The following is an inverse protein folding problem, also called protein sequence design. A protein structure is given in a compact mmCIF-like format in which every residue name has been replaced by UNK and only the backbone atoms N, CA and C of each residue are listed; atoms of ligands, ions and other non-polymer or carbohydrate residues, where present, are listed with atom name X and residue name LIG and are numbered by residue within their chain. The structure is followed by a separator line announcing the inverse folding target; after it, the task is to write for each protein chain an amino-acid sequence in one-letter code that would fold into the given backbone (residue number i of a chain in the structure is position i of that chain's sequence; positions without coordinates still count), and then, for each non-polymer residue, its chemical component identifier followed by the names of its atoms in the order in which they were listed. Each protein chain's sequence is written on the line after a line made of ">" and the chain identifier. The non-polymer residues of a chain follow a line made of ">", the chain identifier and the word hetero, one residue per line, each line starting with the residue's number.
data_IF_179727498687
#
_entry.id   IF_179727498687
#
_cell.length_a   1.000
_cell.length_b   1.000
_cell.length_c   1.000
_cell.angle_alpha   90.00
_cell.angle_beta   90.00
_cell.angle_gamma   90.00
#
_symmetry.space_group_name_H-M   'P 1'
#
loop_
_entity.id
_entity.type
_entity.pdbx_description
1 polymer ?
#
# COMPACT_ATOMS: atom_id res chain seq x y z
N UNK A 1 28.06 11.46 -8.61
CA UNK A 1 28.11 12.92 -9.67
C UNK A 1 26.93 13.44 -10.28
N UNK A 2 27.02 14.77 -9.77
CA UNK A 2 25.21 15.75 -9.53
C UNK A 2 25.61 16.07 -11.04
N UNK A 3 23.99 15.44 -12.06
CA UNK A 3 23.87 15.73 -13.14
C UNK A 3 22.85 17.46 -13.22
N UNK A 4 24.16 17.91 -13.93
CA UNK A 4 23.61 19.68 -14.08
C UNK A 4 22.58 19.44 -15.11
N UNK A 5 21.72 19.32 -14.97
CA UNK A 5 20.33 20.00 -15.83
C UNK A 5 20.97 21.04 -16.42
N UNK A 6 21.03 21.09 -17.57
CA UNK A 6 21.46 22.34 -18.51
C UNK A 6 20.94 23.26 -18.85
N UNK A 7 21.37 24.31 -18.14
CA UNK A 7 20.84 25.71 -18.27
C UNK A 7 20.51 26.05 -19.39
N UNK A 8 19.59 26.15 -20.29
CA UNK A 8 19.27 27.06 -20.92
C UNK A 8 19.35 28.48 -20.57
N UNK A 9 20.02 29.34 -21.62
CA UNK A 9 20.40 30.63 -21.34
C UNK A 9 19.24 32.14 -20.84
N UNK A 10 17.75 31.06 -20.99
CA UNK A 10 16.51 31.78 -21.05
C UNK A 10 15.76 31.22 -19.85
N UNK A 11 16.66 30.18 -19.07
CA UNK A 11 15.73 29.98 -17.66
C UNK A 11 15.39 31.03 -16.58
N UNK A 12 13.62 30.71 -16.76
CA UNK A 12 13.34 31.97 -15.86
C UNK A 12 13.90 31.97 -14.03
N UNK A 13 14.72 33.13 -13.45
CA UNK A 13 15.30 33.22 -12.42
C UNK A 13 14.46 32.92 -11.10
N UNK A 14 15.01 31.95 -10.34
CA UNK A 14 14.03 31.38 -9.20
C UNK A 14 13.74 32.94 -8.11
N UNK A 15 12.21 32.64 -7.87
CA UNK A 15 11.65 33.95 -7.37
C UNK A 15 11.18 33.39 -5.73
N UNK A 16 12.80 32.85 -5.16
CA UNK A 16 12.47 33.03 -3.69
C UNK A 16 13.57 31.91 -3.15
N UNK A 17 13.35 31.64 -1.81
CA UNK A 17 13.82 30.14 -1.04
C UNK A 17 13.10 29.47 -1.40
N UNK A 18 12.20 29.09 -1.56
CA UNK A 18 11.24 28.03 -1.98
C UNK A 18 11.93 27.29 -3.55
N UNK A 19 11.60 28.76 -4.03
CA UNK A 19 11.80 27.90 -5.59
C UNK A 19 13.03 27.63 -5.83
N UNK A 20 14.22 28.07 -5.13
CA UNK A 20 15.53 27.67 -5.49
C UNK A 20 15.59 26.59 -4.92
N UNK A 21 15.28 25.90 -3.50
CA UNK A 21 15.21 25.03 -3.02
C UNK A 21 14.73 23.82 -3.67
N UNK A 22 12.86 23.83 -4.42
CA UNK A 22 12.28 22.84 -4.92
C UNK A 22 12.66 22.81 -6.70
N UNK A 23 13.55 23.84 -7.18
CA UNK A 23 13.62 23.74 -8.33
C UNK A 23 12.04 24.16 -9.20
N UNK A 24 11.67 24.65 -8.51
CA UNK A 24 9.35 24.95 -8.53
C UNK A 24 9.43 25.35 -10.19
N UNK A 25 10.11 26.99 -10.41
CA UNK A 25 9.80 27.79 -11.94
C UNK A 25 10.47 26.87 -12.71
N UNK A 26 12.15 25.91 -12.30
CA UNK A 26 12.56 25.07 -13.64
C UNK A 26 11.85 24.12 -14.02
N UNK A 27 11.07 23.43 -13.24
CA UNK A 27 10.31 22.70 -13.37
C UNK A 27 8.80 22.71 -14.23
N UNK A 28 8.56 24.08 -14.51
CA UNK A 28 7.50 25.00 -14.85
C UNK A 28 6.15 24.81 -14.25
N UNK A 29 6.32 24.92 -13.03
CA UNK A 29 5.32 25.05 -11.70
C UNK A 29 5.33 26.16 -10.96
N UNK A 30 4.26 26.85 -10.04
CA UNK A 30 4.38 27.45 -8.93
C UNK A 30 4.44 27.13 -7.71
N UNK A 31 4.25 28.02 -6.44
CA UNK A 31 4.51 27.76 -5.27
C UNK A 31 2.96 27.93 -5.39
N UNK A 32 1.97 28.19 -5.36
CA UNK A 32 0.19 28.12 -5.36
C UNK A 32 -0.03 26.65 -6.29
N UNK A 33 0.60 26.46 -7.08
CA UNK A 33 0.60 25.32 -7.79
C UNK A 33 0.51 23.92 -6.99
N UNK A 34 1.80 23.61 -6.48
CA UNK A 34 2.26 22.65 -5.71
C UNK A 34 1.29 22.50 -4.22
N UNK A 35 1.17 23.30 -3.82
CA UNK A 35 0.45 24.18 -2.59
C UNK A 35 -0.82 22.88 -2.97
N UNK A 36 -1.83 23.44 -3.82
CA UNK A 36 -2.97 23.29 -4.67
C UNK A 36 -2.90 21.48 -4.48
N UNK A 37 -1.75 21.02 -5.77
CA UNK A 37 -1.61 19.63 -5.91
C UNK A 37 -1.18 19.27 -4.62
N UNK A 38 -0.90 19.22 -3.24
CA UNK A 38 -0.61 18.62 -2.58
C UNK A 38 -1.79 18.76 -1.65
N UNK A 39 -2.41 19.85 -1.87
CA UNK A 39 -3.82 19.47 -1.18
C UNK A 39 -4.71 18.07 -2.02
N UNK A 40 -4.60 18.38 -3.08
CA UNK A 40 -5.43 17.52 -3.61
C UNK A 40 -5.02 15.81 -3.59
N UNK A 41 -3.48 15.97 -3.55
CA UNK A 41 -2.69 14.57 -3.15
C UNK A 41 -3.17 13.86 -1.58
N UNK A 42 -3.43 15.05 -0.83
CA UNK A 42 -3.66 14.72 0.34
C UNK A 42 -5.15 14.28 0.63
N UNK A 43 -6.00 14.97 0.14
CA UNK A 43 -7.54 14.56 0.00
C UNK A 43 -7.99 13.01 -0.64
N UNK A 44 -7.23 13.17 -1.73
CA UNK A 44 -7.50 11.90 -2.22
C UNK A 44 -6.65 10.34 -1.49
N UNK A 45 -6.07 10.52 -0.90
CA UNK A 45 -5.20 9.25 0.20
C UNK A 45 -5.30 9.49 1.38
N UNK A 46 -5.94 10.65 2.28
CA UNK A 46 -6.31 10.72 3.62
C UNK A 46 -7.10 9.34 4.31
N UNK A 47 -7.97 8.96 3.69
CA UNK A 47 -8.73 8.00 3.95
C UNK A 47 -7.92 7.08 4.22
N UNK A 48 -6.76 6.70 4.51
CA UNK A 48 -5.99 5.64 4.74
C UNK A 48 -5.79 5.58 6.55
N UNK A 49 -6.02 6.69 6.90
CA UNK A 49 -5.96 6.93 8.56
C UNK A 49 -7.12 6.41 9.20
N UNK A 50 -7.84 6.12 8.26
CA UNK A 50 -9.29 5.62 8.94
C UNK A 50 -9.16 3.97 8.43
N UNK A 51 -9.18 3.69 6.93
CA UNK A 51 -8.77 2.30 6.37
C UNK A 51 -7.85 1.19 7.22
N UNK A 52 -6.36 1.88 7.48
CA UNK A 52 -5.72 1.32 7.68
C UNK A 52 -6.04 0.85 9.24
N UNK A 53 -6.28 1.80 10.18
CA UNK A 53 -6.75 1.47 12.00
C UNK A 53 -7.40 0.45 11.84
N UNK A 54 -8.79 0.33 10.62
CA UNK A 54 -9.63 -0.26 10.60
C UNK A 54 -9.57 -1.45 10.51
N UNK A 55 -8.03 -1.92 9.73
CA UNK A 55 -7.92 -3.61 9.17
C UNK A 55 -6.72 -3.73 10.32
N UNK A 56 -5.60 -3.10 11.01
CA UNK A 56 -5.00 -3.26 11.54
C UNK A 56 -6.03 -3.55 13.00
N UNK A 57 -6.99 -2.90 13.45
CA UNK A 57 -7.55 -3.35 14.52
C UNK A 57 -8.53 -4.63 14.65
N UNK A 58 -9.15 -5.34 13.82
CA UNK A 58 -9.37 -6.30 13.47
C UNK A 58 -8.42 -7.23 13.66
N UNK A 59 -7.08 -7.05 13.51
CA UNK A 59 -5.82 -8.09 14.13
C UNK A 59 -5.49 -8.00 14.95
N UNK A 60 -6.09 -6.67 15.87
CA UNK A 60 -5.73 -6.72 17.67
C UNK A 60 -4.70 -5.18 18.14
N UNK A 61 -4.32 -4.66 16.70
CA UNK A 61 -3.72 -3.59 17.26
C UNK A 61 -4.81 -2.63 17.88
N UNK A 62 -4.55 -1.49 18.91
CA UNK A 62 -5.21 -0.38 19.29
C UNK A 62 -5.24 0.41 17.82
N UNK A 63 -6.72 1.07 17.57
CA UNK A 63 -7.10 1.52 16.70
C UNK A 63 -6.57 2.69 16.50
N UNK A 64 -6.73 3.86 17.88
CA UNK A 64 -6.39 5.07 18.01
C UNK A 64 -4.77 5.08 17.77
N UNK A 65 -3.94 4.62 18.52
CA UNK A 65 -2.50 4.26 18.35
C UNK A 65 -2.13 4.23 16.73
N UNK A 66 -2.86 2.90 16.18
CA UNK A 66 -2.46 2.70 14.81
C UNK A 66 -3.29 4.02 14.04
N UNK A 67 -3.85 5.27 13.89
CA UNK A 67 -4.43 6.23 13.67
C UNK A 67 -2.72 7.06 13.73
N UNK A 68 -2.32 7.37 15.01
CA UNK A 68 -1.24 8.29 14.95
C UNK A 68 -0.24 7.57 14.61
N UNK A 69 0.24 6.53 14.03
CA UNK A 69 1.18 5.63 13.61
C UNK A 69 1.04 5.85 12.19
N UNK A 70 -0.38 5.59 11.66
CA UNK A 70 -0.51 6.16 10.08
C UNK A 70 0.14 7.38 10.06
N UNK A 71 -0.58 8.61 10.78
CA UNK A 71 -0.35 9.59 10.14
C UNK A 71 1.53 10.43 10.09
N UNK A 72 1.74 9.42 11.35
CA UNK A 72 3.24 9.82 11.65
C UNK A 72 3.98 9.47 10.35
N UNK A 73 3.68 8.33 9.54
CA UNK A 73 4.34 7.00 8.97
C UNK A 73 4.13 8.17 7.31
N UNK A 74 3.02 8.67 6.90
CA UNK A 74 2.40 9.53 6.06
C UNK A 74 3.44 10.87 6.09
N UNK A 75 3.10 11.80 7.08
CA UNK A 75 3.94 12.43 7.56
C UNK A 75 5.68 12.65 7.07
N UNK A 76 6.02 11.69 7.97
CA UNK A 76 7.59 11.27 7.39
C UNK A 76 8.01 10.69 6.21
N UNK A 77 7.23 9.94 5.75
CA UNK A 77 7.38 10.07 4.71
C UNK A 77 7.35 10.32 3.11
N UNK A 78 6.33 11.34 3.50
CA UNK A 78 5.68 12.37 2.39
C UNK A 78 6.87 13.50 2.40
N UNK A 79 7.81 13.98 3.73
CA UNK A 79 8.44 15.11 3.95
C UNK A 79 9.45 14.67 3.74
N UNK A 80 10.13 13.12 3.86
CA UNK A 80 11.06 12.45 3.31
C UNK A 80 11.43 12.74 1.85
N UNK A 81 10.44 12.60 1.47
CA UNK A 81 9.96 12.01 -0.36
C UNK A 81 10.07 13.64 -0.50
N UNK A 82 9.40 14.44 -0.16
CA UNK A 82 9.51 16.09 -0.72
C UNK A 82 10.81 16.70 -0.69
N UNK A 83 11.08 16.62 0.64
CA UNK A 83 12.46 17.22 0.78
C UNK A 83 14.11 16.77 0.45
N UNK A 84 14.09 15.27 0.52
CA UNK A 84 15.13 14.75 0.25
C UNK A 84 15.51 14.19 -1.48
N UNK A 85 14.28 13.71 -2.05
CA UNK A 85 14.02 13.50 -3.40
C UNK A 85 13.75 14.27 -4.23
N UNK A 86 13.49 14.97 -3.45
CA UNK A 86 12.24 16.43 -4.57
C UNK A 86 11.24 15.65 -5.77
N UNK A 87 10.69 14.79 -5.15
CA UNK A 87 9.48 13.92 -5.98
C UNK A 87 8.32 15.23 -5.49
N UNK A 88 6.91 14.83 -6.05
CA UNK A 88 5.23 15.05 -6.24
C UNK A 88 4.58 14.11 -5.60
N UNK A 89 5.20 13.13 -5.09
CA UNK A 89 4.95 11.77 -4.49
C UNK A 89 4.56 11.63 -3.17
N UNK A 90 3.89 11.27 -2.72
CA UNK A 90 3.17 11.14 -0.86
C UNK A 90 3.67 9.24 -0.57
N UNK A 91 3.86 9.59 0.17
CA UNK A 91 4.44 7.86 1.18
C UNK A 91 3.24 7.85 2.55
N UNK A 92 2.66 6.80 2.38
CA UNK A 92 1.61 6.63 3.65
C UNK A 92 1.61 4.99 3.91
N UNK A 93 1.13 4.32 4.92
CA UNK A 93 0.76 2.79 4.88
C UNK A 93 0.20 2.33 3.70
N UNK A 94 0.78 1.61 2.99
CA UNK A 94 0.15 0.80 1.67
C UNK A 94 -1.23 -0.12 2.30
N UNK A 95 -2.46 0.38 1.40
CA UNK A 95 -3.35 -0.88 1.87
C UNK A 95 -3.30 -2.24 1.46
N UNK A 96 -2.90 -2.37 0.46
CA UNK A 96 -2.12 -3.84 0.02
C UNK A 96 -1.49 -4.63 1.31
N UNK A 97 -0.15 -3.83 1.26
CA UNK A 97 0.51 -4.64 2.41
C UNK A 97 0.26 -4.21 3.72
N UNK A 98 -0.95 -3.13 4.34
CA UNK A 98 -1.79 -3.45 5.32
C UNK A 98 -2.44 -4.36 5.59
N UNK A 99 -3.25 -4.93 4.24
CA UNK A 99 -3.86 -6.32 4.51
C UNK A 99 -3.05 -7.22 4.47
N UNK A 100 -2.20 -7.50 4.00
CA UNK A 100 -1.18 -8.62 4.22
C UNK A 100 -0.57 -8.77 6.07
N UNK A 101 -0.74 -7.48 5.79
CA UNK A 101 -0.08 -7.82 7.69
C UNK A 101 -1.16 -8.26 8.73
N UNK A 102 -2.62 -7.71 8.88
CA UNK A 102 -3.51 -7.71 9.35
C UNK A 102 -3.66 -8.86 9.14
N UNK A 103 -4.27 -9.49 7.76
CA UNK A 103 -5.30 -10.48 7.66
C UNK A 103 -3.77 -11.99 7.13
N UNK A 104 -2.95 -11.86 6.47
CA UNK A 104 -2.13 -12.69 6.26
C UNK A 104 -1.20 -13.42 7.39
N UNK A 105 -0.74 -12.31 8.10
CA UNK A 105 0.61 -13.09 8.81
C UNK A 105 -0.10 -12.60 10.30
N UNK A 106 -1.01 -11.37 10.76
CA UNK A 106 -1.62 -11.63 12.12
C UNK A 106 -3.03 -12.86 12.36
N UNK A 107 -3.56 -12.39 11.68
CA UNK A 107 -5.35 -13.64 12.02
C UNK A 107 -4.90 -14.99 11.23
N UNK A 108 -3.90 -14.89 9.83
CA UNK A 108 -3.64 -16.04 9.25
C UNK A 108 -3.06 -17.29 9.80
N UNK A 109 -1.42 -16.41 10.01
CA UNK A 109 -0.25 -17.41 10.72
C UNK A 109 -0.63 -17.38 12.26
N UNK A 110 -1.51 -16.79 12.75
CA UNK A 110 -1.87 -16.40 14.41
C UNK A 110 -0.27 -15.88 14.92
N UNK A 111 0.05 -14.86 14.37
CA UNK A 111 1.42 -14.62 14.18
C UNK A 111 1.28 -13.30 14.98
N UNK A 112 1.70 -12.94 16.63
CA UNK A 112 1.19 -11.65 17.54
C UNK A 112 2.16 -10.75 16.94
N UNK A 113 1.37 -9.45 17.76
CA UNK A 113 1.46 -8.24 17.17
C UNK A 113 3.16 -7.66 16.96
N UNK A 114 3.46 -7.95 18.29
CA UNK A 114 5.36 -7.68 18.21
C UNK A 114 5.43 -8.22 16.97
N UNK A 115 5.79 -9.76 16.73
CA UNK A 115 6.26 -10.52 15.99
C UNK A 115 6.03 -9.96 14.38
N UNK A 116 4.70 -9.43 14.35
CA UNK A 116 4.15 -8.77 12.65
C UNK A 116 4.83 -7.37 12.65
N UNK A 117 5.15 -6.45 13.64
CA UNK A 117 5.88 -5.40 13.38
C UNK A 117 7.60 -5.74 13.49
N UNK A 118 8.30 -6.89 14.06
CA UNK A 118 9.57 -7.55 13.59
C UNK A 118 9.43 -7.77 12.25
N UNK A 119 8.87 -7.99 11.45
CA UNK A 119 8.52 -8.59 9.93
C UNK A 119 8.34 -7.17 9.40
N UNK A 120 7.34 -6.28 9.42
CA UNK A 120 7.44 -4.70 8.84
C UNK A 120 8.94 -4.68 9.22
N UNK A 121 9.46 -4.09 9.95
CA UNK A 121 10.81 -3.81 10.03
C UNK A 121 12.06 -3.93 9.22
N UNK A 122 11.91 -5.43 9.50
CA UNK A 122 12.89 -6.85 8.64
C UNK A 122 12.98 -6.37 7.02
N UNK A 123 11.24 -6.21 6.85
CA UNK A 123 11.19 -6.37 5.75
C UNK A 123 11.52 -4.83 5.20
N UNK A 124 11.75 -3.47 5.73
CA UNK A 124 11.87 -2.12 5.52
C UNK A 124 13.34 -2.23 5.50
N UNK A 125 14.15 -3.01 6.44
CA UNK A 125 15.73 -2.93 6.49
C UNK A 125 16.14 -3.44 5.10
N UNK A 126 15.27 -4.89 4.55
CA UNK A 126 16.03 -5.81 3.26
C UNK A 126 15.75 -5.33 2.24
N UNK A 127 14.31 -3.83 1.87
CA UNK A 127 14.07 -3.10 1.50
C UNK A 127 14.76 -2.07 1.16
N UNK A 128 15.53 -1.10 2.02
CA UNK A 128 16.41 -0.41 2.03
C UNK A 128 17.67 -1.05 1.10
N UNK A 129 18.46 -2.22 1.89
CA UNK A 129 19.37 -2.90 1.62
C UNK A 129 19.21 -2.30 0.23
N UNK A 130 18.24 -3.25 -0.67
CA UNK A 130 18.08 -3.59 -1.90
C UNK A 130 18.42 -2.16 -2.85
N UNK A 131 17.75 -1.11 -1.92
CA UNK A 131 17.48 0.28 -2.95
C UNK A 131 19.01 0.91 -2.91
N UNK A 132 19.58 0.78 -1.85
CA UNK A 132 20.75 1.45 -2.24
C UNK A 132 22.08 0.71 -2.91
N UNK A 133 21.42 -0.44 -2.96
CA UNK A 133 22.89 -1.66 -3.75
C UNK A 133 22.85 -1.74 -4.76
N UNK A 134 21.65 -0.84 -5.38
CA UNK A 134 21.70 -1.28 -6.80
C UNK A 134 21.23 -2.69 -7.16
N UNK A 135 20.80 -3.40 -6.27
CA UNK A 135 20.18 -5.40 -6.51
C UNK A 135 19.16 -5.03 -7.26
N UNK A 136 18.33 -3.57 -6.71
CA UNK A 136 16.97 -3.93 -7.71
C UNK A 136 17.17 -3.99 -8.53
N UNK A 137 17.63 -3.52 -9.40
CA UNK A 137 18.01 -3.47 -10.61
C UNK A 137 17.97 -4.47 -11.45
N UNK A 138 18.96 -5.91 -10.95
CA UNK A 138 18.93 -7.39 -10.93
C UNK A 138 17.26 -7.64 -10.92
N UNK A 139 16.97 -7.49 -9.43
CA UNK A 139 15.73 -8.35 -9.01
C UNK A 139 14.62 -7.86 -10.34
N UNK A 140 14.03 -6.32 -10.67
CA UNK A 140 13.35 -5.66 -11.60
C UNK A 140 13.50 -7.01 -13.12
N UNK A 141 14.84 -6.95 -13.32
CA UNK A 141 15.19 -7.77 -14.53
C UNK A 141 15.39 -9.27 -14.64
N UNK A 142 15.02 -9.84 -13.16
CA UNK A 142 15.13 -11.54 -13.23
C UNK A 142 13.89 -12.27 -12.44
N UNK A 143 12.99 -11.30 -12.02
CA UNK A 143 11.46 -11.55 -11.04
C UNK A 143 10.79 -11.52 -12.50
N UNK A 144 9.93 -12.74 -12.08
CA UNK A 144 8.83 -12.88 -13.46
C UNK A 144 7.51 -11.62 -13.35
N UNK A 145 7.12 -10.87 -14.73
CA UNK A 145 6.14 -10.02 -14.07
C UNK A 145 4.98 -10.17 -14.03
N UNK A 146 4.49 -11.56 -14.40
CA UNK A 146 3.49 -12.48 -14.49
C UNK A 146 3.07 -12.27 -12.95
N UNK A 147 3.69 -12.88 -11.93
CA UNK A 147 4.09 -13.35 -10.91
C UNK A 147 3.55 -11.85 -9.89
N UNK A 148 4.46 -10.53 -10.41
CA UNK A 148 4.51 -9.53 -9.48
C UNK A 148 2.71 -8.69 -10.10
N UNK A 149 2.03 -9.01 -11.43
CA UNK A 149 1.05 -8.50 -11.59
C UNK A 149 -0.07 -9.41 -10.87
N UNK A 150 0.08 -10.60 -10.91
CA UNK A 150 -0.50 -11.73 -10.21
C UNK A 150 -0.64 -11.67 -8.81
N UNK A 151 0.48 -11.18 -8.07
CA UNK A 151 0.19 -10.84 -6.87
C UNK A 151 -0.59 -9.53 -6.12
N UNK A 152 -0.90 -8.45 -7.15
CA UNK A 152 -1.58 -7.38 -7.22
C UNK A 152 -3.11 -7.55 -7.33
N UNK A 153 -3.28 -8.47 -8.21
CA UNK A 153 -4.48 -9.13 -8.99
C UNK A 153 -5.25 -9.72 -7.77
N UNK A 154 -4.44 -10.33 -6.84
CA UNK A 154 -4.72 -11.17 -6.02
C UNK A 154 -4.79 -10.67 -4.98
N UNK A 155 -3.85 -9.79 -4.51
CA UNK A 155 -4.22 -8.83 -3.18
C UNK A 155 -5.69 -8.13 -3.27
N UNK A 156 -5.97 -7.41 -4.52
CA UNK A 156 -6.88 -6.50 -4.56
C UNK A 156 -8.52 -7.56 -4.71
N UNK A 157 -8.53 -9.24 -5.12
CA UNK A 157 -9.38 -9.75 -5.08
C UNK A 157 -9.65 -10.40 -3.55
N UNK A 158 -8.60 -10.39 -2.57
CA UNK A 158 -7.93 -10.69 -1.20
C UNK A 158 -8.56 -9.64 -0.41
N UNK A 159 -8.73 -8.24 -0.55
CA UNK A 159 -9.04 -6.92 -0.35
C UNK A 159 -10.90 -7.05 -0.60
N UNK A 160 -11.36 -7.03 -1.78
CA UNK A 160 -13.16 -7.46 -1.87
C UNK A 160 -13.33 -8.49 -0.99
N UNK A 161 -13.21 -9.64 -0.84
CA UNK A 161 -13.69 -10.72 -0.30
C UNK A 161 -13.17 -10.40 1.34
N UNK A 162 -12.21 -9.71 2.07
CA UNK A 162 -12.16 -9.67 3.12
C UNK A 162 -13.77 -8.09 3.45
N UNK A 163 -13.31 -7.38 2.57
CA UNK A 163 -14.23 -6.00 3.08
C UNK A 163 -15.60 -6.39 2.85
N UNK A 164 -16.25 -7.49 1.91
CA UNK A 164 -17.40 -7.88 1.59
C UNK A 164 -17.91 -8.81 2.88
N UNK A 165 -17.13 -9.65 3.10
CA UNK A 165 -16.63 -10.78 4.63
C UNK A 165 -17.10 -9.60 6.00
N UNK A 166 -16.41 -8.61 5.85
CA UNK A 166 -17.01 -7.31 7.10
C UNK A 166 -17.66 -7.44 7.33
N UNK A 167 -18.44 -7.04 5.80
CA UNK A 167 -19.70 -5.85 6.69
C UNK A 167 -20.80 -7.26 6.57
N UNK A 168 -21.13 -8.39 5.84
CA UNK A 168 -21.61 -9.96 6.10
C UNK A 168 -22.19 -10.06 4.93
N UNK A 169 -21.68 -9.42 3.74
CA UNK A 169 -22.22 -9.61 2.23
C UNK A 169 -21.64 -10.66 1.78
N UNK A 170 -21.15 -11.38 2.40
CA UNK A 170 -20.16 -12.89 1.94
C UNK A 170 -20.46 -13.61 3.69
N UNK A 171 -20.66 -14.51 3.32
CA UNK A 171 -20.53 -15.24 4.50
C UNK A 171 -19.63 -16.75 4.64
N UNK A 172 -20.04 -17.37 5.76
CA UNK A 172 -19.65 -19.01 5.21
C UNK A 172 -20.72 -19.78 4.87
N UNK A 173 -20.41 -20.69 3.93
CA UNK A 173 -22.12 -20.82 3.68
C UNK A 173 -22.54 -22.41 4.87
N UNK A 174 -23.68 -22.14 4.84
CA UNK A 174 -24.61 -23.07 6.00
C UNK A 174 -24.34 -24.43 5.40
N UNK A 175 -24.11 -24.90 4.29
CA UNK A 175 -23.86 -26.12 3.47
C UNK A 175 -22.71 -26.34 3.71
N UNK A 176 -22.81 -28.27 4.04
CA UNK A 176 -21.35 -28.27 4.01
C UNK A 176 -20.58 -28.52 2.71
N UNK A 177 -19.53 -28.17 2.51
CA UNK A 177 -18.72 -28.53 1.31
C UNK A 177 -18.42 -27.27 0.58
N UNK A 178 -19.59 -26.35 0.74
CA UNK A 178 -18.95 -25.45 -0.14
C UNK A 178 -18.60 -23.78 0.78
N UNK A 179 -17.63 -23.28 0.13
CA UNK A 179 -17.02 -22.43 1.58
C UNK A 179 -17.46 -20.76 1.58
N UNK A 180 -17.99 -20.45 0.96
CA UNK A 180 -18.96 -18.85 0.87
C UNK A 180 -20.65 -19.28 0.38
N UNK A 181 -21.17 -18.13 1.15
CA UNK A 181 -22.84 -17.92 0.42
C UNK A 181 -22.92 -16.36 0.64
N UNK A 182 -24.25 -15.88 -0.04
CA UNK A 182 -24.72 -14.59 -0.08
C UNK A 182 -25.12 -14.56 1.44
N UNK A 183 -24.56 -13.31 1.99
CA UNK A 183 -25.31 -13.06 3.59
C UNK A 183 -26.85 -11.90 3.13
N UNK A 184 -26.77 -11.16 4.02
CA UNK A 184 -28.69 -10.78 4.11
C UNK A 184 -27.70 -9.05 3.66
N UNK A 185 -28.65 -9.40 2.40
CA UNK A 185 -28.50 -8.39 1.52
C UNK A 185 -29.35 -6.80 1.86
N UNK A 186 -30.38 -7.27 2.42
CA UNK A 186 -30.94 -6.07 3.14
C UNK A 186 -30.51 -5.65 4.20
N UNK A 187 -29.50 -5.97 4.76
CA UNK A 187 -28.79 -5.47 6.15
C UNK A 187 -28.49 -3.82 5.92
N UNK A 188 -28.18 -3.36 6.82
CA UNK A 188 -28.22 -1.87 6.74
C UNK A 188 -26.97 -1.55 6.59
N UNK A 189 -25.55 -2.17 7.03
CA UNK A 189 -24.02 -2.36 6.74
C UNK A 189 -24.11 -2.82 5.11
N UNK A 190 -24.53 -3.98 4.69
CA UNK A 190 -24.79 -4.44 3.63
C UNK A 190 -25.17 -3.30 2.04
N UNK A 191 -26.05 -2.99 2.30
CA UNK A 191 -26.98 -1.51 1.54
C UNK A 191 -26.42 -0.43 1.50
N UNK A 192 -25.52 -0.11 2.90
CA UNK A 192 -24.39 1.45 3.24
C UNK A 192 -23.25 1.21 2.19
N UNK A 193 -23.01 0.16 2.20
CA UNK A 193 -21.54 -0.36 1.33
C UNK A 193 -21.94 -0.37 0.52
N UNK A 194 -22.63 -1.29 -0.37
CA UNK A 194 -23.32 -1.10 -1.85
C UNK A 194 -23.25 0.38 -2.32
N UNK A 195 -24.26 0.79 -1.56
CA UNK A 195 -24.53 2.65 -2.32
C UNK A 195 -23.22 3.53 -2.02
N UNK A 196 -22.22 3.02 -0.97
CA UNK A 196 -20.91 3.86 -0.57
C UNK A 196 -20.04 3.22 -1.79
N UNK A 197 -20.07 2.20 -2.12
CA UNK A 197 -19.38 1.83 -3.08
C UNK A 197 -20.25 2.66 -5.27
N UNK A 198 -21.16 2.71 -5.43
CA UNK A 198 -21.56 3.04 -6.30
C UNK A 198 -21.70 4.68 -6.54
N UNK A 199 -21.33 5.23 -5.47
CA UNK A 199 -21.42 6.72 -4.96
C UNK A 199 -19.50 7.13 -5.54
N UNK A 200 -18.74 6.26 -4.71
CA UNK A 200 -17.20 6.22 -5.02
C UNK A 200 -17.22 6.67 -6.25
N UNK A 201 -17.53 5.32 -7.35
CA UNK A 201 -17.86 5.06 -9.07
C UNK A 201 -17.99 6.63 -9.58
N UNK A 202 -19.31 7.45 -9.28
CA UNK A 202 -19.63 8.31 -9.28
C UNK A 202 -18.96 9.80 -9.20
N UNK A 203 -18.09 9.65 -7.77
CA UNK A 203 -17.65 10.65 -7.81
C UNK A 203 -16.08 10.70 -8.25
N UNK A 204 -15.66 9.42 -8.53
CA UNK A 204 -14.51 9.53 -9.06
C UNK A 204 -14.16 9.52 -10.88
N UNK A 205 -15.52 9.19 -11.27
CA UNK A 205 -16.11 10.07 -12.74
C UNK A 205 -15.51 11.03 -12.96
N UNK A 206 -16.31 11.77 -11.68
CA UNK A 206 -16.41 13.24 -11.84
C UNK A 206 -14.93 13.97 -11.43
N UNK A 207 -14.16 13.11 -11.22
CA UNK A 207 -13.32 13.71 -10.87
C UNK A 207 -12.86 14.54 -9.40
N UNK A 208 -13.76 14.01 -8.62
CA UNK A 208 -14.24 14.92 -7.39
C UNK A 208 -12.71 14.11 -6.27
N UNK A 209 -12.02 15.50 -6.18
CA UNK A 209 -11.25 15.15 -5.04
C UNK A 209 -11.63 14.83 -3.38
N UNK A 210 -10.74 13.66 -3.46
CA UNK A 210 -11.54 13.47 -1.69
C UNK A 210 -12.75 12.59 -1.62
N UNK A 211 -13.33 12.09 -2.70
CA UNK A 211 -14.44 11.28 -3.63
C UNK A 211 -14.43 10.24 -2.32
N UNK A 212 -13.69 9.57 -2.22
CA UNK A 212 -13.79 8.36 -1.34
C UNK A 212 -13.65 8.71 0.53
N UNK A 213 -12.69 10.01 0.80
CA UNK A 213 -13.21 10.34 2.04
C UNK A 213 -14.48 11.05 2.66
N UNK A 214 -15.33 11.87 1.40
CA UNK A 214 -16.46 12.08 1.32
C UNK A 214 -17.74 11.25 1.63
N UNK A 215 -17.59 9.68 0.90
CA UNK A 215 -18.56 8.92 0.94
C UNK A 215 -18.00 8.06 2.38
N UNK A 216 -16.86 7.91 3.23
CA UNK A 216 -16.65 7.59 4.23
C UNK A 216 -17.55 8.57 5.36
N UNK A 217 -17.01 9.91 5.37
CA UNK A 217 -17.71 10.72 5.98
C UNK A 217 -19.14 10.88 5.43
N UNK A 218 -20.06 10.63 5.32
CA UNK A 218 -21.10 10.71 4.89
C UNK A 218 -21.95 9.50 5.27
N UNK A 219 -21.21 8.57 5.14
CA UNK A 219 -21.79 7.02 5.50
C UNK A 219 -21.84 6.72 7.18
N UNK A 220 -20.71 7.68 7.86
CA UNK A 220 -20.66 7.57 8.80
C UNK A 220 -21.66 8.60 10.03
N UNK A 221 -22.06 9.97 9.25
CA UNK A 221 -22.90 10.81 9.67
C UNK A 221 -24.23 9.67 9.63
N UNK A 222 -24.58 9.23 8.92
CA UNK A 222 -25.74 8.46 8.76
C UNK A 222 -25.60 6.96 9.45
N UNK A 223 -24.46 6.58 9.73
CA UNK A 223 -24.19 5.13 10.60
C UNK A 223 -23.98 6.19 12.18
N UNK A 224 -23.92 7.22 12.21
CA UNK A 224 -24.42 8.08 14.04
C UNK A 224 -25.52 8.34 14.24
N UNK A 225 -26.33 8.35 13.18
CA UNK A 225 -27.86 8.51 13.33
C UNK A 225 -28.99 7.57 13.39
N UNK A 226 -28.57 6.66 12.27
CA UNK A 226 -29.63 5.27 12.61
C UNK A 226 -28.87 4.00 12.95
N UNK A 227 -27.33 4.00 13.33
CA UNK A 227 -26.52 2.57 14.07
C UNK A 227 -26.38 3.09 15.71
N UNK A 228 -26.87 2.42 16.19
CA UNK A 228 -26.72 3.03 18.21
C UNK A 228 -25.26 2.44 18.54
N UNK A 229 -24.51 1.15 17.30
CA UNK A 229 -23.64 1.08 17.72
C UNK A 229 -22.18 2.12 17.98
N UNK A 230 -22.30 3.02 17.07
CA UNK A 230 -21.74 4.41 16.41
C UNK A 230 -21.60 5.40 18.00
N UNK A 231 -20.65 5.70 18.35
CA UNK A 231 -20.49 6.54 19.41
C UNK A 231 -19.65 7.68 19.39
N UNK A 232 -19.77 8.58 19.82
CA UNK A 232 -19.29 9.44 19.41
C UNK A 232 -18.46 10.25 20.91
N UNK A 233 -17.15 9.86 20.40
CA UNK A 233 -16.05 9.58 21.28
C UNK A 233 -15.10 11.06 21.37
N UNK A 234 -15.58 12.31 20.90
CA UNK A 234 -14.83 13.74 21.03
C UNK A 234 -14.47 13.60 19.66
N UNK A 235 -13.51 15.19 18.84
CA UNK A 235 -13.07 15.14 17.76
C UNK A 235 -11.09 15.29 18.02
N UNK A 236 -11.15 15.95 18.87
CA UNK A 236 -9.60 15.92 19.66
C UNK A 236 -9.24 15.49 20.53
N UNK A 237 -8.11 14.27 20.17
CA UNK A 237 -7.23 14.48 21.43
C UNK A 237 -5.81 14.72 21.76
N UNK A 238 -4.70 14.06 22.17
CA UNK A 238 -3.45 14.36 22.46
C UNK A 238 -3.16 13.46 22.02
N UNK A 239 -2.37 13.08 20.85
CA UNK A 239 -1.52 12.02 20.13
C UNK A 239 -1.03 11.39 21.04
N UNK A 240 -1.58 9.97 20.75
CA UNK A 240 -0.50 8.40 22.07
C UNK A 240 -0.97 7.54 20.95
N UNK A 241 0.23 6.76 21.13
CA UNK A 241 1.10 5.42 20.37
C UNK A 241 0.69 4.20 21.27
N UNK A 242 0.11 4.75 22.65
CA UNK A 242 -0.08 3.84 23.97
C UNK A 242 -1.21 3.61 23.71
N UNK A 243 -1.57 2.27 23.64
CA UNK A 243 -3.41 1.76 23.51
C UNK A 243 -4.49 1.78 24.71
N UNK A 244 -5.19 2.07 25.04
CA UNK A 244 -6.12 1.83 25.88
C UNK A 244 -5.84 0.44 27.28
N UNK A 245 -4.71 -0.18 26.65
CA UNK A 245 -4.48 -1.51 27.44
C UNK A 245 -3.52 -1.36 27.99
N UNK A 246 -2.71 0.26 28.21
CA UNK A 246 -1.30 0.49 28.14
C UNK A 246 -0.54 0.36 27.37
N UNK A 247 0.10 -0.41 26.45
CA UNK A 247 0.58 -1.13 25.49
C UNK A 247 1.10 -0.34 24.82
N UNK A 248 2.61 0.48 24.87
CA UNK A 248 2.53 1.03 23.49
C UNK A 248 3.21 0.83 22.44
N UNK A 249 2.58 0.91 21.33
CA UNK A 249 3.24 0.23 19.31
C UNK A 249 4.67 0.71 19.47
N UNK A 250 5.39 2.03 20.02
CA UNK A 250 7.03 2.71 19.71
C UNK A 250 7.57 1.40 20.15
N UNK A 251 8.58 0.83 19.50
CA UNK A 251 9.51 -0.32 19.35
C UNK A 251 9.15 -1.86 19.79
N UNK A 252 7.41 -1.89 20.21
CA UNK A 252 7.02 -2.60 20.30
C UNK A 252 7.13 -3.67 18.99
N UNK A 253 8.21 -4.08 18.80
CA UNK A 253 9.01 -4.54 17.60
C UNK A 253 9.50 -6.30 18.19
N UNK A 254 9.19 -7.10 17.57
CA UNK A 254 10.25 -8.50 18.66
C UNK A 254 10.70 -8.90 16.74
N UNK A 255 11.98 -8.45 16.97
CA UNK A 255 13.12 -9.03 15.86
C UNK A 255 13.40 -9.82 15.73
N UNK A 256 13.69 -11.08 16.88
CA UNK A 256 14.01 -12.20 16.73
C UNK A 256 12.97 -12.99 16.76
N UNK A 257 11.55 -12.94 17.27
CA UNK A 257 10.76 -13.93 16.59
C UNK A 257 10.15 -13.55 15.23
N UNK A 258 10.63 -12.34 14.55
CA UNK A 258 10.41 -12.49 13.02
C UNK A 258 11.35 -12.97 12.15
N UNK A 259 12.65 -13.35 12.97
CA UNK A 259 13.53 -14.33 12.11
C UNK A 259 13.43 -15.64 12.42
N UNK A 260 12.45 -15.96 12.66
CA UNK A 260 11.88 -17.34 12.76
C UNK A 260 11.78 -17.86 11.83
N UNK A 261 12.21 -19.40 10.94
CA UNK A 261 11.82 -19.91 10.08
C UNK A 261 10.05 -19.85 9.56
N UNK A 262 9.82 -20.37 10.58
CA UNK A 262 7.69 -19.49 9.83
C UNK A 262 7.85 -18.25 9.96
N UNK A 263 8.11 -17.05 9.89
CA UNK A 263 7.77 -15.90 9.48
C UNK A 263 8.86 -15.55 8.96
N UNK A 264 9.88 -15.93 8.18
CA UNK A 264 11.12 -15.34 7.43
C UNK A 264 10.28 -15.46 5.98
N UNK A 265 9.38 -16.76 5.41
CA UNK A 265 8.95 -16.64 4.34
C UNK A 265 7.92 -15.58 3.59
N UNK A 266 7.16 -14.92 4.90
CA UNK A 266 6.09 -13.55 4.63
C UNK A 266 7.06 -12.83 4.82
N UNK A 267 8.52 -12.02 5.34
CA UNK A 267 9.16 -10.95 5.41
C UNK A 267 9.35 -10.95 4.24
N UNK A 268 9.80 -12.59 3.44
CA UNK A 268 10.73 -11.82 2.06
C UNK A 268 9.29 -11.78 0.89
N UNK A 269 8.22 -12.71 1.33
CA UNK A 269 7.16 -11.72 0.45
C UNK A 269 6.08 -10.53 0.53
N UNK A 270 6.37 -10.05 1.63
CA UNK A 270 6.54 -8.77 1.46
C UNK A 270 7.73 -7.90 1.60
N UNK A 271 8.85 -7.77 1.28
CA UNK A 271 10.02 -7.61 0.60
C UNK A 271 9.39 -7.19 -0.91
N UNK A 272 9.15 -8.87 -1.31
CA UNK A 272 8.69 -8.86 -2.99
C UNK A 272 7.73 -7.57 -3.82
N UNK A 273 6.67 -8.05 -2.66
CA UNK A 273 5.49 -7.42 -3.05
C UNK A 273 5.61 -5.70 -2.77
N UNK A 274 6.52 -5.14 -1.92
CA UNK A 274 6.67 -3.54 -1.69
C UNK A 274 8.20 -3.12 -2.82
N UNK A 275 8.68 -4.17 -3.07
CA UNK A 275 9.80 -3.74 -4.56
C UNK A 275 9.07 -3.86 -5.79
N UNK A 276 7.93 -4.43 -6.03
CA UNK A 276 7.07 -4.42 -7.16
C UNK A 276 6.19 -3.26 -7.23
N UNK A 277 5.39 -2.99 -5.78
CA UNK A 277 4.20 -1.79 -6.08
C UNK A 277 5.66 -0.71 -5.89
N UNK A 278 6.33 -0.60 -5.04
CA UNK A 278 6.64 0.88 -5.21
C UNK A 278 7.55 1.14 -6.60
N UNK A 279 7.78 0.26 -7.41
CA UNK A 279 8.40 0.31 -8.58
C UNK A 279 7.52 0.81 -10.05
N UNK A 280 6.39 0.11 -9.43
CA UNK A 280 5.11 0.43 -10.86
C UNK A 280 4.85 1.90 -10.33
N UNK A 281 4.60 2.11 -8.73
CA UNK A 281 4.01 3.00 -8.65
C UNK A 281 4.93 4.52 -8.87
N UNK A 282 5.99 4.43 -8.44
CA UNK A 282 7.41 5.34 -8.93
C UNK A 282 6.85 5.70 -10.07
N UNK A 283 7.47 4.74 -11.03
CA UNK A 283 7.43 5.10 -12.44
C UNK A 283 5.80 5.33 -13.08
N UNK A 284 4.96 5.17 -12.82
CA UNK A 284 3.42 5.83 -12.94
C UNK A 284 3.40 7.33 -13.06
N UNK A 285 3.70 7.80 -11.50
CA UNK A 285 3.73 9.01 -11.45
C UNK A 285 4.81 9.77 -12.09
N UNK A 286 6.02 9.35 -11.92
CA UNK A 286 7.05 10.02 -12.67
C UNK A 286 6.34 10.66 -13.70
N UNK A 287 6.24 9.12 -14.65
CA UNK A 287 6.12 9.62 -16.53
C UNK A 287 4.65 10.59 -16.52
N UNK A 288 3.69 10.54 -15.52
CA UNK A 288 2.36 11.37 -15.76
C UNK A 288 3.17 12.80 -15.13
N UNK A 289 4.03 13.10 -13.85
CA UNK A 289 4.64 14.28 -13.76
C UNK A 289 5.84 14.72 -14.89
N UNK A 290 6.10 14.23 -15.92
CA UNK A 290 6.91 13.73 -16.74
C UNK A 290 8.70 14.41 -16.20
N UNK A 291 8.50 13.57 -14.92
CA UNK A 291 9.78 13.43 -14.42
C UNK A 291 10.59 12.34 -15.01
N UNK A 292 10.66 12.02 -15.88
CA UNK A 292 11.67 10.70 -16.48
C UNK A 292 12.88 11.68 -17.04
N UNK A 293 13.94 11.47 -17.41
CA UNK A 293 15.37 11.66 -17.82
C UNK A 293 14.99 11.19 -19.65
N UNK A 294 16.07 11.92 -20.64
CA UNK A 294 16.34 11.32 -21.71
C UNK A 294 16.70 9.63 -21.87
N UNK A 295 16.67 8.96 -21.01
CA UNK A 295 17.17 7.52 -20.54
C UNK A 295 15.93 7.19 -20.42
N UNK A 296 14.31 7.62 -19.94
CA UNK A 296 13.62 7.38 -19.36
C UNK A 296 13.72 6.80 -18.11
N UNK A 297 14.83 7.23 -17.59
CA UNK A 297 15.03 7.02 -15.95
C UNK A 297 14.39 8.03 -15.28
N UNK A 298 13.86 7.77 -13.55
CA UNK A 298 13.36 8.41 -13.12
C UNK A 298 13.88 9.68 -12.48
N UNK A 299 14.23 10.66 -12.35
CA UNK A 299 14.78 11.91 -12.08
C UNK A 299 14.73 11.69 -10.47
N UNK A 300 16.00 11.64 -9.59
CA UNK A 300 15.92 10.97 -8.17
C UNK A 300 15.34 10.16 -8.01
N UNK A 301 14.75 9.01 -8.92
CA UNK A 301 14.57 7.50 -8.44
C UNK A 301 15.38 6.92 -7.41
N UNK A 302 16.62 6.81 -7.53
CA UNK A 302 17.35 6.08 -6.37
C UNK A 302 17.08 6.55 -4.72
N UNK A 303 16.88 8.25 -4.80
CA UNK A 303 15.86 8.81 -3.37
C UNK A 303 14.82 8.47 -2.96
N UNK A 304 13.49 8.78 -4.04
CA UNK A 304 12.45 8.21 -3.97
C UNK A 304 12.93 6.68 -3.53
N UNK A 305 13.29 5.76 -3.61
CA UNK A 305 13.09 4.63 -3.39
C UNK A 305 13.71 4.35 -2.17
N UNK A 306 15.05 5.06 -1.90
CA UNK A 306 15.29 4.73 -0.24
C UNK A 306 13.92 5.78 0.65
N UNK A 307 13.62 6.69 0.18
CA UNK A 307 12.80 7.33 0.70
C UNK A 307 11.59 6.17 1.40
N UNK A 308 10.88 5.70 0.38
CA UNK A 308 9.91 4.80 0.61
C UNK A 308 10.12 3.37 1.68
N UNK A 309 11.81 3.20 1.22
CA UNK A 309 12.13 1.81 1.85
C UNK A 309 12.52 2.70 3.65
N UNK A 310 12.93 3.62 3.44
CA UNK A 310 13.00 3.83 5.00
C UNK A 310 11.80 4.05 5.73
N UNK A 311 10.68 4.63 5.05
CA UNK A 311 9.86 4.80 5.70
C UNK A 311 9.21 3.74 6.36
N UNK A 312 9.17 2.46 5.96
CA UNK A 312 8.46 1.25 5.81
C UNK A 312 9.73 0.53 6.90
N UNK A 313 10.51 0.82 7.43
CA UNK A 313 11.91 0.83 8.56
C UNK A 313 11.05 1.90 9.84
N UNK A 314 10.58 2.99 9.60
CA UNK A 314 10.19 3.82 10.33
C UNK A 314 8.74 3.53 10.86
N UNK A 315 8.05 2.80 10.39
CA UNK A 315 6.60 2.49 10.07
C UNK A 315 6.31 0.71 11.24
N UNK A 316 7.46 0.34 10.76
CA UNK A 316 7.58 -0.89 11.92
C UNK A 316 8.02 -0.68 13.48
N UNK A 317 8.76 0.60 12.93
CA UNK A 317 9.26 0.94 14.80
C UNK A 317 7.96 1.88 15.55
N UNK A 318 7.32 2.70 14.72
CA UNK A 318 5.88 3.01 15.59
C UNK A 318 5.11 2.57 15.08
N UNK A 319 4.30 1.11 14.86
CA UNK A 319 3.75 0.74 15.25
C UNK A 319 2.86 0.68 14.14
N UNK A 320 2.98 0.79 12.88
CA UNK A 320 2.14 1.08 11.61
C UNK A 320 2.60 -0.03 10.69
N UNK A 321 1.64 -0.32 9.71
CA UNK A 321 1.70 -1.24 8.38
C UNK A 321 2.77 -0.84 7.92
N UNK A 322 3.56 -1.40 6.58
CA UNK A 322 4.80 -0.92 5.82
C UNK A 322 4.19 0.08 4.77
N UNK A 323 5.38 1.09 4.96
CA UNK A 323 4.93 2.53 3.99
C UNK A 323 4.78 1.81 2.54
N UNK A 324 4.41 2.59 1.59
CA UNK A 324 4.48 2.93 -0.19
C UNK A 324 4.35 4.35 -0.14
N UNK A 325 4.81 4.60 -2.01
CA UNK A 325 4.15 5.25 -2.44
C UNK A 325 3.13 5.41 -2.98
N UNK A 326 2.04 6.51 -2.71
CA UNK A 326 0.37 6.08 -3.01
C UNK A 326 0.35 6.38 -4.48
N UNK A 327 -0.52 5.61 -5.36
CA UNK A 327 -0.75 5.82 -6.64
C UNK A 327 -1.63 7.23 -6.67
N UNK A 328 -2.25 7.76 -5.66
CA UNK A 328 -2.77 8.66 -5.67
C UNK A 328 -2.49 10.24 -5.48
N UNK A 329 -1.07 10.05 -5.46
CA UNK A 329 -0.07 11.28 -6.15
C UNK A 329 -0.88 11.54 -7.43
N UNK A 330 -0.68 10.22 -8.05
CA UNK A 330 -1.02 10.93 -9.53
C UNK A 330 -2.63 12.23 -9.65
N UNK A 331 -3.16 12.03 -8.79
CA UNK A 331 -3.78 13.24 -8.64
C UNK A 331 -3.40 14.51 -8.31
N UNK A 332 -2.41 14.77 -7.37
CA UNK A 332 -2.04 16.00 -7.43
C UNK A 332 -0.70 15.89 -8.54
N UNK A 333 -0.38 15.52 -9.49
CA UNK A 333 0.66 15.38 -10.35
C UNK A 333 -0.20 16.24 -11.16
N UNK A 334 -1.35 15.05 -12.05
CA UNK A 334 -2.49 16.11 -12.85
C UNK A 334 -3.26 17.18 -12.27
N UNK A 335 -3.22 17.58 -11.13
CA UNK A 335 -3.08 18.77 -10.64
C UNK A 335 -1.75 20.11 -10.85
N UNK A 336 -1.27 19.58 -11.19
CA UNK A 336 0.23 20.20 -11.73
C UNK A 336 1.20 20.55 -11.21
N UNK A 337 1.24 19.09 -9.54
CA UNK A 337 2.55 18.91 -8.82
C UNK A 337 3.45 18.25 -9.70
N UNK A 338 4.94 19.02 -9.49
CA UNK A 338 5.91 18.58 -10.05
C UNK A 338 7.52 18.59 -9.56
N UNK A 339 7.23 19.06 -7.81
CA UNK A 339 7.87 19.08 -7.22
C UNK A 339 7.89 18.42 -6.17
N UNK A 340 8.59 18.48 -5.15
CA UNK A 340 9.10 18.02 -3.66
C UNK A 340 8.13 18.77 -2.82
N UNK A 341 7.78 19.99 -3.34
CA UNK A 341 6.71 20.85 -2.53
C UNK A 341 5.54 19.94 -2.23
N UNK A 342 4.61 19.90 -3.26
CA UNK A 342 3.70 18.65 -3.35
C UNK A 342 3.95 17.79 -1.82
N UNK A 343 4.79 16.88 -2.08
CA UNK A 343 4.98 15.67 -0.89
C UNK A 343 5.18 16.82 0.53
N UNK A 344 5.71 17.55 0.48
CA UNK A 344 5.92 18.27 1.63
C UNK A 344 4.68 18.82 2.44
N UNK A 345 4.00 19.62 1.49
CA UNK A 345 2.83 19.95 2.48
C UNK A 345 1.89 18.91 2.33
N UNK A 346 1.56 17.56 1.44
CA UNK A 346 0.85 16.79 2.18
C UNK A 346 1.44 15.95 3.21
N UNK A 347 2.70 15.47 3.89
CA UNK A 347 3.32 15.14 4.70
C UNK A 347 3.26 16.16 6.20
N UNK A 348 3.12 17.60 6.23
CA UNK A 348 2.36 18.63 6.92
C UNK A 348 1.40 18.26 6.98
N UNK A 349 0.18 18.34 6.03
CA UNK A 349 -1.16 17.81 6.54
C UNK A 349 -1.52 16.27 7.61
N UNK A 350 -0.78 15.73 6.96
CA UNK A 350 -0.77 14.52 7.97
C UNK A 350 -0.54 14.61 9.19
N UNK A 351 0.41 15.51 9.51
CA UNK A 351 0.78 15.48 10.92
C UNK A 351 0.30 17.06 12.15
N UNK A 352 -0.51 17.44 10.81
CA UNK A 352 -1.92 18.47 11.49
C UNK A 352 -3.32 17.82 12.17
N UNK A 353 -3.71 16.49 11.05
CA UNK A 353 -4.29 15.89 11.54
C UNK A 353 -4.32 14.52 12.82
N UNK A 354 -2.74 14.70 12.82
CA UNK A 354 -2.67 13.49 14.17
C UNK A 354 -3.87 13.56 15.41
N UNK A 355 -3.96 15.15 16.06
CA UNK A 355 -4.76 15.18 16.66
C UNK A 355 -6.48 14.81 16.64
N UNK A 356 -6.70 14.56 15.40
CA UNK A 356 -8.01 13.84 14.90
C UNK A 356 -8.45 12.43 15.26
N UNK A 357 -7.29 12.01 16.60
CA UNK A 357 -7.77 10.27 16.31
C UNK A 357 -8.38 9.60 17.03
N UNK A 358 -9.25 10.38 17.86
CA UNK A 358 -11.15 10.18 18.04
C UNK A 358 -11.69 9.58 16.93
N UNK A 359 -11.63 10.21 15.87
CA UNK A 359 -12.49 9.97 14.34
C UNK A 359 -12.07 8.62 14.08
N UNK A 360 -11.05 7.77 14.72
CA UNK A 360 -11.21 6.18 13.94
C UNK A 360 -11.84 5.71 15.14
N UNK A 361 -12.69 6.24 16.05
CA UNK A 361 -13.82 4.99 16.79
C UNK A 361 -15.25 5.91 16.22
N UNK A 362 -15.06 6.65 15.23
CA UNK A 362 -16.68 7.34 15.01
C UNK A 362 -17.05 6.57 13.66
N UNK A 363 -15.96 5.84 12.98
CA UNK A 363 -16.06 5.10 11.77
C UNK A 363 -16.24 4.16 11.75
N UNK A 364 -17.47 3.47 11.22
CA UNK A 364 -17.96 2.02 11.42
C UNK A 364 -17.44 1.25 10.20
N UNK A 365 -17.56 -0.07 10.49
CA UNK A 365 -16.63 -1.21 9.13
C UNK A 365 -17.30 -0.80 8.00
N UNK A 366 -18.65 -0.42 7.88
CA UNK A 366 -19.21 -0.03 6.25
C UNK A 366 -19.13 0.76 6.05
N UNK A 367 -19.07 1.71 6.76
CA UNK A 367 -17.93 3.23 5.79
C UNK A 367 -17.04 2.96 5.55
N UNK A 368 -16.06 2.23 5.64
CA UNK A 368 -14.58 1.90 5.45
C UNK A 368 -14.70 0.50 4.17
N UNK A 369 -15.97 -0.26 4.44
CA UNK A 369 -15.70 -1.19 3.28
C UNK A 369 -15.99 -0.91 1.61
N UNK A 370 -16.62 0.00 1.24
CA UNK A 370 -16.73 0.69 0.12
C UNK A 370 -15.19 1.09 -0.74
N UNK A 371 -14.31 1.77 0.24
CA UNK A 371 -13.37 2.77 0.00
C UNK A 371 -11.72 1.02 -0.17
N UNK A 372 -12.12 -0.32 0.48
CA UNK A 372 -11.45 -1.52 0.30
C UNK A 372 -12.18 -2.18 -0.93
N UNK A 373 -13.06 -2.26 -0.85
CA UNK A 373 -13.30 -2.87 -2.36
C UNK A 373 -13.25 -2.12 -3.32
N UNK A 374 -13.64 -0.34 -3.91
CA UNK A 374 -12.86 0.37 -4.47
C UNK A 374 -11.49 -0.13 -5.00
N UNK A 375 -10.43 -0.02 -3.61
CA UNK A 375 -9.00 -0.05 -4.02
C UNK A 375 -9.41 -1.64 -4.35
N UNK A 376 -9.49 -2.43 -4.26
CA UNK A 376 -9.34 -3.83 -4.60
C UNK A 376 -9.79 -4.15 -6.18
N UNK A 377 -10.98 -3.30 -6.44
CA UNK A 377 -11.12 -3.44 -7.65
C UNK A 377 -10.34 -2.23 -8.75
N UNK A 378 -9.68 -1.80 -8.45
CA UNK A 378 -8.34 -0.95 -8.95
C UNK A 378 -7.03 -1.68 -9.16
N UNK A 379 -7.34 -2.52 -7.89
CA UNK A 379 -5.52 -2.94 -7.97
C UNK A 379 -6.23 -4.24 -9.11
N UNK A 380 -7.64 -4.73 -9.26
CA UNK A 380 -7.96 -5.94 -10.43
C UNK A 380 -7.08 -5.20 -12.03
N UNK A 381 -7.38 -4.40 -12.48
CA UNK A 381 -6.80 -3.46 -13.59
C UNK A 381 -5.24 -4.12 -14.01
N UNK A 382 -4.67 -4.34 -13.03
CA UNK A 382 -3.06 -5.20 -13.81
C UNK A 382 -3.36 -6.08 -14.21
N UNK A 383 -4.70 -6.91 -14.35
CA UNK A 383 -4.86 -7.65 -15.23
C UNK A 383 -4.65 -7.63 -16.68
N UNK A 384 -4.62 -6.18 -16.66
CA UNK A 384 -4.38 -5.84 -18.68
C UNK A 384 -3.30 -5.69 -18.81
N UNK A 385 -2.09 -5.55 -17.61
CA UNK A 385 -0.71 -5.48 -17.41
C UNK A 385 -0.08 -7.04 -17.68
N UNK A 386 -0.68 -8.13 -17.37
CA UNK A 386 -0.63 -9.68 -18.07
C UNK A 386 -0.43 -9.63 -19.12
N UNK A 387 0.66 -10.19 -20.21
CA UNK A 387 1.37 -10.23 -21.37
C UNK A 387 0.92 -11.89 -21.70
N UNK A 388 -0.25 -12.13 -22.39
CA UNK A 388 -0.37 -13.34 -22.61
C UNK A 388 -0.18 -13.94 -23.81
N UNK A 389 0.82 -13.35 -24.57
CA UNK A 389 1.90 -13.67 -25.50
C UNK A 389 3.01 -14.82 -24.62
N UNK A 390 2.89 -14.08 -23.72
CA UNK A 390 4.01 -15.30 -22.57
C UNK A 390 3.01 -16.26 -21.83
N UNK A 391 2.37 -17.06 -22.40
CA UNK A 391 1.49 -17.82 -21.71
C UNK A 391 1.62 -18.46 -20.45
N UNK A 392 3.06 -18.93 -20.21
CA UNK A 392 3.49 -19.43 -18.73
C UNK A 392 3.60 -18.65 -18.15
N UNK A 393 4.21 -17.16 -18.19
CA UNK A 393 4.53 -16.25 -17.27
C UNK A 393 2.52 -15.38 -17.30
N UNK A 394 1.85 -15.43 -17.38
CA UNK A 394 0.82 -14.81 -17.53
C UNK A 394 -0.40 -15.62 -16.63
N UNK A 395 -0.20 -17.22 -17.16
CA UNK A 395 -0.57 -18.16 -15.97
C UNK A 395 -0.33 -18.22 -14.68
N UNK A 396 0.92 -18.21 -14.47
CA UNK A 396 1.36 -18.64 -13.56
C UNK A 396 1.48 -17.07 -12.54
N UNK A 397 0.99 -16.31 -12.95
CA UNK A 397 0.41 -14.96 -12.39
C UNK A 397 -0.55 -15.03 -11.97
N UNK A 398 -1.52 -15.22 -12.62
CA UNK A 398 -3.01 -15.96 -12.56
C UNK A 398 -3.46 -17.14 -11.35
N UNK A 399 -2.47 -18.30 -11.01
CA UNK A 399 -2.43 -19.36 -10.03
C UNK A 399 -2.14 -18.40 -8.81
N UNK A 400 -0.74 -17.43 -8.88
CA UNK A 400 -0.71 -16.64 -8.03
C UNK A 400 -2.19 -15.79 -7.47
N UNK A 401 -2.78 -15.42 -8.13
CA UNK A 401 -3.71 -14.30 -8.08
C UNK A 401 -4.93 -15.25 -7.09
N UNK A 402 -5.31 -15.87 -7.43
CA UNK A 402 -6.35 -17.12 -7.41
C UNK A 402 -6.22 -17.81 -6.30
N UNK A 403 -4.82 -17.98 -5.93
CA UNK A 403 -4.56 -19.21 -4.55
C UNK A 403 -3.98 -17.61 -3.78
N UNK A 404 -3.84 -16.86 -3.71
CA UNK A 404 -3.88 -15.56 -2.53
C UNK A 404 -5.53 -15.86 -2.32
N UNK A 405 -6.69 -15.91 -2.83
CA UNK A 405 -7.69 -15.29 -2.57
C UNK A 405 -8.53 -17.37 -1.73
N UNK A 406 -7.80 -18.14 -2.42
CA UNK A 406 -8.40 -19.40 -2.30
C UNK A 406 -7.90 -19.40 -0.66
N UNK A 407 -7.08 -19.35 -0.48
CA UNK A 407 -6.24 -19.54 1.30
C UNK A 407 -6.47 -18.71 1.97
N UNK A 408 -6.56 -17.47 1.50
CA UNK A 408 -6.48 -16.06 2.30
C UNK A 408 -4.90 -15.98 2.69
N UNK A 409 -4.19 -16.46 2.03
CA UNK A 409 -2.92 -16.38 2.02
C UNK A 409 -2.00 -16.26 0.86
N UNK A 410 -1.66 -14.79 0.93
CA UNK A 410 -0.57 -14.09 -0.13
C UNK A 410 0.40 -14.77 -0.22
N UNK A 411 1.71 -15.27 0.30
CA UNK A 411 2.76 -16.14 0.50
C UNK A 411 2.52 -17.26 -0.11
N UNK A 412 1.10 -18.38 0.24
CA UNK A 412 1.03 -19.74 -0.62
C UNK A 412 0.85 -18.84 -2.15
N UNK A 413 0.00 -17.91 -2.50
CA UNK A 413 -0.46 -17.89 -3.80
C UNK A 413 1.31 -17.72 -4.71
N UNK A 414 1.59 -16.42 -3.86
CA UNK A 414 3.23 -15.99 -4.63
C UNK A 414 3.95 -17.49 -4.52
N UNK A 415 4.34 -18.13 -3.72
CA UNK A 415 4.97 -19.92 -4.33
C UNK A 415 4.56 -20.71 -5.06
N UNK A 416 3.28 -20.90 -4.80
CA UNK A 416 2.54 -21.69 -6.48
C UNK A 416 2.48 -20.94 -7.43
N UNK A 417 2.46 -19.43 -7.75
CA UNK A 417 3.03 -18.80 -8.45
C UNK A 417 4.69 -18.98 -9.56
N UNK A 418 5.16 -19.22 -8.26
CA UNK A 418 6.69 -19.51 -8.76
C UNK A 418 6.68 -20.90 -9.20
N UNK A 419 5.98 -22.04 -8.62
CA UNK A 419 6.28 -23.46 -8.71
C UNK A 419 6.06 -23.70 -10.08
N UNK A 420 4.56 -22.80 -10.57
CA UNK A 420 3.99 -22.83 -11.74
C UNK A 420 4.91 -22.84 -12.63
N UNK A 421 5.11 -21.42 -12.88
CA UNK A 421 6.05 -20.80 -13.79
C UNK A 421 7.78 -21.58 -13.61
N UNK A 422 8.41 -21.81 -12.59
CA UNK A 422 9.18 -22.92 -12.87
C UNK A 422 8.80 -24.45 -13.47
N UNK A 423 8.09 -25.26 -13.43
CA UNK A 423 8.16 -26.31 -13.53
C UNK A 423 7.14 -25.73 -15.42
N UNK A 424 6.06 -24.97 -15.37
CA UNK A 424 5.97 -24.61 -16.80
C UNK A 424 6.77 -24.35 -17.39
N UNK A 425 7.60 -23.54 -17.27
CA UNK A 425 9.19 -23.38 -18.23
C UNK A 425 9.61 -24.92 -18.02
N UNK A 426 9.87 -25.23 -17.61
CA UNK A 426 10.60 -26.77 -17.70
C UNK A 426 9.91 -28.06 -18.70
N UNK A 427 8.61 -28.01 -18.58
CA UNK A 427 7.77 -28.69 -19.80
C UNK A 427 8.17 -28.23 -21.08
N UNK A 428 7.99 -27.14 -20.62
CA UNK A 428 7.67 -26.19 -21.97
C UNK A 428 9.29 -26.25 -23.32
N UNK A 429 10.30 -26.66 -22.35
CA UNK A 429 11.57 -26.35 -22.36
C UNK A 429 12.10 -25.59 -22.83
N UNK A 430 12.02 -24.14 -22.55
CA UNK A 430 11.88 -22.94 -22.57
C UNK A 430 12.82 -22.34 -21.20
N UNK A 431 13.93 -23.11 -21.10
CA UNK A 431 14.98 -22.99 -20.11
C UNK A 431 15.92 -21.82 -20.47
N UNK A 432 15.81 -20.88 -21.78
CA UNK A 432 16.47 -19.57 -21.61
C UNK A 432 15.57 -18.46 -20.71
N UNK A 433 14.72 -18.92 -20.66
CA UNK A 433 13.67 -17.76 -20.02
C UNK A 433 13.76 -17.91 -18.46
N UNK A 434 14.31 -19.26 -18.11
CA UNK A 434 14.49 -19.90 -16.35
C UNK A 434 16.08 -18.84 -15.80
N UNK A 435 15.22 -17.57 -15.24
CA UNK A 435 16.52 -17.36 -14.26
C UNK A 435 16.98 -17.83 -13.20
N UNK A 436 18.24 -18.03 -12.80
CA UNK A 436 18.96 -18.82 -11.61
C UNK A 436 17.95 -17.93 -10.51
N UNK A 437 18.09 -16.99 -10.41
CA UNK A 437 17.15 -16.20 -9.09
C UNK A 437 15.96 -16.64 -9.14
N UNK A 438 15.07 -16.45 -10.13
CA UNK A 438 13.54 -17.35 -10.18
C UNK A 438 13.92 -18.77 -9.47
N UNK A 439 14.81 -19.60 -10.20
CA UNK A 439 14.72 -20.86 -9.45
C UNK A 439 15.02 -20.72 -8.07
N UNK A 440 16.18 -20.54 -7.47
CA UNK A 440 16.61 -19.80 -6.20
C UNK A 440 15.18 -19.62 -5.20
N UNK A 441 14.45 -18.42 -5.42
CA UNK A 441 13.58 -18.00 -4.21
C UNK A 441 12.16 -19.47 -4.88
N UNK A 442 12.04 -19.95 -5.83
CA UNK A 442 11.28 -20.92 -5.73
C UNK A 442 11.61 -22.09 -5.10
N UNK A 443 12.82 -22.66 -5.05
CA UNK A 443 13.94 -23.44 -4.39
C UNK A 443 13.22 -22.71 -2.73
N UNK A 444 13.69 -22.34 -2.44
CA UNK A 444 13.61 -21.68 -1.23
C UNK A 444 12.39 -21.12 -0.72
N UNK A 445 10.96 -20.98 -1.25
CA UNK A 445 9.48 -21.11 -1.12
C UNK A 445 9.46 -22.53 -0.63
N UNK A 446 9.76 -23.06 -1.33
CA UNK A 446 9.06 -24.42 -1.51
C UNK A 446 9.89 -25.26 -0.29
N UNK A 447 11.11 -24.99 -0.03
CA UNK A 447 11.68 -25.66 1.16
C UNK A 447 11.11 -24.84 2.39
N UNK A 448 10.73 -24.21 2.18
CA UNK A 448 9.96 -23.14 3.56
C UNK A 448 9.10 -23.82 3.91
N UNK A 449 7.87 -24.56 2.77
CA UNK A 449 6.48 -25.34 2.90
C UNK A 449 6.89 -26.58 3.23
N UNK A 450 8.01 -27.09 2.92
CA UNK A 450 8.10 -28.70 3.13
C UNK A 450 8.34 -28.95 4.54
N UNK A 451 9.04 -27.93 5.03
CA UNK A 451 9.86 -27.58 6.00
C UNK A 451 8.04 -27.49 7.20
N UNK A 452 7.29 -27.11 6.71
CA UNK A 452 5.94 -26.96 7.77
C UNK A 452 6.34 -25.86 8.34
N UNK A 453 6.94 -24.82 8.04
CA UNK A 453 7.32 -23.30 8.34
C UNK A 453 6.29 -22.34 8.11
N UNK A 454 5.60 -22.72 6.90
CA UNK A 454 4.98 -21.68 6.19
C UNK A 454 2.99 -22.21 6.12
N UNK A 455 2.60 -22.56 7.19
CA UNK A 455 1.75 -22.65 7.32
C UNK A 455 0.74 -22.12 8.36
#
# INVERSE_FOLDING_TARGET
>A
MSGDILQTPDAPKPQGALDNYFKITARGSTVRQEVLAGLTTFLAMVYSVIVVPGMLGKAGFPPAAVFVATCLVAGFGSLLMGLWANLPMAIGCAISLTAFTAFSLVLGQQISVPVALGAVFLMGVIFTAISVTGVRTWILRNLPMGIAHGTGIGIGLFLLLIAANGVGMVIKNPIEGLPVALGAFTSFPVMMSLLGLAVIFGLEKCRVPGGILLVIIAISIIGLIFDPAVKYHGLVAIPSLTGEDGKSLIFSLDIMGALQPTVLPSVLALVMTAVFDATGTIRAVAGQANLLDKDNQIINGGKALTSDSVSSIFSGLVGAAPAAVYIESAAGTAAGGKTGLTATVVGALFLLILFLSPLSFLIPSYATAPALMYVGLLMLSNVSKLDFNDFIDAMAGLVCAVFIVLTCNIVTGIMLGFVTLVVGRVFAREWQKLNIGTVIITAALVAFYAGGWAI
#
